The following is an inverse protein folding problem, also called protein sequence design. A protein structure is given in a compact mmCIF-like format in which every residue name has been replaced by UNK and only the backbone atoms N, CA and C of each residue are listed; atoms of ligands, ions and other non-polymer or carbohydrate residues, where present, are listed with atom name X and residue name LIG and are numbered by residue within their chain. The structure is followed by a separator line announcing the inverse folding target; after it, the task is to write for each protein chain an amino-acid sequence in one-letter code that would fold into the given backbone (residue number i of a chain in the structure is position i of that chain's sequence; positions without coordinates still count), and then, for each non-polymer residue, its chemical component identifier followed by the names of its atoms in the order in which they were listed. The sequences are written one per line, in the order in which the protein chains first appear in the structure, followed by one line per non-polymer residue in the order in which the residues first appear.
data_IF_267892507693
#
_entry.id   IF_267892507693
#
_cell.length_a   1.000
_cell.length_b   1.000
_cell.length_c   1.000
_cell.angle_alpha   90.00
_cell.angle_beta   90.00
_cell.angle_gamma   90.00
#
_symmetry.space_group_name_H-M   'P 1'
#
loop_
_entity.id
_entity.type
_entity.pdbx_description
1 polymer ?
#
# COMPACT_ATOMS: atom_id res chain seq x y z
N UNK A 1 18.06 77.61 -12.12
CA UNK A 1 18.21 76.47 -11.04
C UNK A 1 17.81 74.90 -10.85
N UNK A 2 16.69 74.82 -11.40
CA UNK A 2 15.76 73.18 -11.13
C UNK A 2 16.79 72.33 -11.16
N UNK A 3 16.71 71.47 -9.83
CA UNK A 3 16.98 70.37 -9.92
C UNK A 3 16.27 68.85 -10.56
N UNK A 4 16.64 68.37 -11.11
CA UNK A 4 15.63 66.87 -11.75
C UNK A 4 16.05 65.82 -10.59
N UNK A 5 15.31 65.22 -9.93
CA UNK A 5 15.71 64.18 -9.04
C UNK A 5 15.35 63.14 -9.58
N UNK A 6 15.93 62.26 -10.25
CA UNK A 6 16.19 60.75 -10.95
C UNK A 6 15.15 59.89 -10.19
N UNK A 7 14.50 59.16 -9.79
CA UNK A 7 14.08 58.26 -9.18
C UNK A 7 14.36 56.55 -9.55
N UNK A 8 14.84 55.74 -9.43
CA UNK A 8 15.40 54.95 -9.74
C UNK A 8 14.55 53.62 -9.22
N UNK A 9 13.66 53.49 -9.66
CA UNK A 9 12.87 52.23 -9.39
C UNK A 9 13.11 50.78 -9.61
N UNK A 10 13.78 50.34 -8.12
CA UNK A 10 14.06 48.59 -8.32
C UNK A 10 13.10 47.82 -8.31
N UNK A 11 12.33 47.28 -9.57
CA UNK A 11 12.08 46.24 -9.79
C UNK A 11 12.49 44.97 -9.04
N UNK A 12 11.75 43.94 -7.95
CA UNK A 12 12.20 42.94 -7.56
C UNK A 12 11.18 41.81 -8.16
N UNK A 13 12.11 41.47 -9.07
CA UNK A 13 12.03 40.07 -9.62
C UNK A 13 11.55 38.80 -8.66
N UNK A 14 10.49 38.60 -7.96
CA UNK A 14 10.13 37.37 -7.38
C UNK A 14 10.42 35.77 -8.31
N UNK A 15 11.58 36.02 -8.24
CA UNK A 15 12.09 34.41 -9.00
C UNK A 15 10.93 33.38 -8.31
N UNK A 16 9.81 32.91 -8.68
CA UNK A 16 9.66 32.06 -8.15
C UNK A 16 10.35 30.44 -8.12
N UNK A 17 11.04 29.76 -7.17
CA UNK A 17 11.88 28.64 -7.07
C UNK A 17 10.28 27.67 -8.08
N UNK A 18 10.71 27.19 -9.24
CA UNK A 18 10.60 26.40 -9.80
C UNK A 18 11.04 25.20 -8.98
N UNK A 19 10.22 24.37 -8.46
CA UNK A 19 10.94 22.84 -7.92
C UNK A 19 10.91 22.11 -9.11
N UNK A 20 11.87 21.64 -10.26
CA UNK A 20 12.00 20.69 -10.62
C UNK A 20 11.21 19.33 -10.08
N UNK A 21 10.60 18.77 -10.88
CA UNK A 21 9.81 17.69 -10.18
C UNK A 21 10.98 16.44 -9.78
N UNK A 22 11.59 15.66 -8.92
CA UNK A 22 12.45 14.78 -8.76
C UNK A 22 12.64 14.10 -9.68
N UNK A 23 13.60 13.99 -10.15
CA UNK A 23 13.38 12.40 -11.73
C UNK A 23 13.11 10.99 -10.64
N UNK A 24 13.18 10.34 -10.86
CA UNK A 24 12.41 9.42 -10.65
C UNK A 24 13.43 8.50 -10.34
N UNK A 25 13.78 7.86 -9.42
CA UNK A 25 14.54 7.26 -9.07
C UNK A 25 14.67 5.77 -9.54
N UNK A 26 13.63 5.09 -9.85
CA UNK A 26 13.11 3.39 -10.73
C UNK A 26 13.44 4.00 -12.18
N UNK A 27 13.79 5.00 -12.60
CA UNK A 27 13.31 5.31 -13.86
C UNK A 27 11.98 4.48 -15.20
N UNK A 28 10.89 4.49 -14.53
CA UNK A 28 9.99 3.98 -14.49
C UNK A 28 9.33 4.43 -16.10
N UNK A 29 9.01 4.39 -17.13
CA UNK A 29 8.61 5.07 -18.47
C UNK A 29 6.77 5.12 -17.40
N UNK A 30 6.48 5.21 -16.87
CA UNK A 30 5.18 4.91 -16.73
C UNK A 30 4.82 5.95 -15.63
N UNK A 31 6.16 6.14 -14.85
CA UNK A 31 5.81 7.32 -13.98
C UNK A 31 5.46 8.36 -13.83
N UNK A 32 5.30 9.34 -14.77
CA UNK A 32 4.33 10.70 -15.31
C UNK A 32 2.92 10.05 -15.40
N UNK A 33 2.26 8.59 -16.21
CA UNK A 33 1.31 9.01 -16.16
C UNK A 33 0.42 8.10 -14.88
N UNK A 34 1.54 7.14 -14.09
CA UNK A 34 0.89 6.97 -12.64
C UNK A 34 0.61 8.42 -11.62
N UNK A 35 1.35 9.27 -11.53
CA UNK A 35 1.40 10.54 -10.82
C UNK A 35 0.31 11.18 -11.12
N UNK A 36 -0.12 11.87 -12.64
CA UNK A 36 -1.68 12.08 -13.06
C UNK A 36 -2.36 10.88 -12.55
N UNK A 37 -2.51 9.76 -12.98
CA UNK A 37 -3.67 9.18 -12.53
C UNK A 37 -3.88 8.71 -10.83
N UNK A 38 -3.47 8.83 -10.00
CA UNK A 38 -3.64 8.52 -8.60
C UNK A 38 -3.35 9.71 -7.82
N UNK A 39 -2.72 10.87 -8.04
CA UNK A 39 -2.31 11.67 -7.56
C UNK A 39 -2.83 13.09 -8.15
N UNK A 40 -3.51 12.77 -9.09
CA UNK A 40 -3.80 14.47 -9.84
C UNK A 40 -2.99 15.12 -9.87
N UNK A 41 -1.45 14.88 -10.43
CA UNK A 41 -0.57 15.57 -10.88
C UNK A 41 0.03 16.63 -9.73
N UNK A 42 -0.43 15.84 -8.48
CA UNK A 42 0.49 16.41 -7.54
C UNK A 42 1.56 16.28 -7.50
N UNK A 43 2.25 17.29 -7.02
CA UNK A 43 4.36 16.87 -6.85
C UNK A 43 4.33 15.98 -5.57
N UNK A 44 5.25 15.34 -5.99
CA UNK A 44 6.11 14.03 -5.10
C UNK A 44 7.05 14.13 -4.52
N UNK A 45 8.07 14.00 -4.05
CA UNK A 45 9.29 14.51 -3.59
C UNK A 45 9.57 12.80 -3.16
N UNK A 46 10.95 12.46 -3.39
CA UNK A 46 11.23 10.92 -3.22
C UNK A 46 12.21 11.15 -1.72
N UNK A 47 11.71 10.07 -0.98
CA UNK A 47 12.01 10.74 0.52
C UNK A 47 12.85 9.13 0.74
N UNK A 48 14.21 9.19 1.33
CA UNK A 48 14.77 7.87 2.01
C UNK A 48 14.44 7.11 3.41
N UNK A 49 13.37 8.58 3.78
CA UNK A 49 12.62 7.24 4.64
C UNK A 49 11.68 6.12 4.84
N UNK A 50 11.18 6.70 3.33
CA UNK A 50 10.38 5.61 2.66
C UNK A 50 11.01 4.59 2.05
N UNK A 51 11.01 3.11 3.08
CA UNK A 51 11.82 1.78 2.30
C UNK A 51 10.44 1.34 2.01
N UNK A 52 10.86 0.86 1.01
CA UNK A 52 10.16 -0.49 0.17
C UNK A 52 11.20 -1.87 0.03
N UNK A 53 11.03 -2.66 0.72
CA UNK A 53 12.04 -3.90 0.91
C UNK A 53 10.93 -4.68 0.15
N UNK A 54 11.76 -5.15 -0.67
CA UNK A 54 11.01 -6.62 -1.60
C UNK A 54 12.53 -7.55 -1.80
N UNK A 55 12.59 -8.70 -2.45
CA UNK A 55 13.69 -9.19 -3.10
C UNK A 55 13.98 -8.66 -4.90
N UNK A 56 15.67 -8.42 -4.73
CA UNK A 56 15.67 -7.91 -6.41
C UNK A 56 15.03 -9.07 -7.20
N UNK A 57 15.20 -10.43 -7.07
CA UNK A 57 14.58 -11.12 -8.42
C UNK A 57 13.01 -12.11 -7.51
N UNK A 58 12.04 -12.10 -8.02
CA UNK A 58 11.22 -12.58 -7.27
C UNK A 58 11.13 -14.14 -7.57
N UNK A 59 11.20 -15.15 -6.54
CA UNK A 59 11.50 -16.59 -7.09
C UNK A 59 9.87 -16.90 -7.69
N UNK A 60 9.01 -15.74 -6.92
CA UNK A 60 7.70 -16.61 -7.37
C UNK A 60 6.64 -15.48 -7.83
N UNK A 61 6.26 -15.18 -8.87
CA UNK A 61 5.99 -14.00 -9.44
C UNK A 61 4.27 -13.87 -8.81
N UNK A 62 3.58 -14.95 -8.25
CA UNK A 62 2.48 -14.88 -7.33
C UNK A 62 2.36 -14.60 -6.25
N UNK A 63 3.73 -14.69 -5.62
CA UNK A 63 3.69 -14.35 -3.69
C UNK A 63 5.01 -13.39 -3.56
N UNK A 64 5.23 -12.44 -4.38
CA UNK A 64 6.57 -11.46 -3.95
C UNK A 64 6.15 -10.76 -2.63
N UNK A 65 7.36 -10.94 -1.46
CA UNK A 65 6.66 -10.17 -0.15
C UNK A 65 7.19 -8.99 -0.33
N UNK A 66 6.85 -8.11 0.44
CA UNK A 66 6.87 -7.00 0.23
C UNK A 66 6.43 -5.79 1.68
N UNK A 67 7.44 -5.14 2.11
CA UNK A 67 7.41 -4.58 3.51
C UNK A 67 7.80 -3.41 2.91
N UNK A 68 6.78 -2.28 3.23
CA UNK A 68 6.79 -0.49 3.86
C UNK A 68 7.16 -0.33 4.80
N UNK A 69 8.53 0.60 5.06
CA UNK A 69 8.83 1.29 6.48
C UNK A 69 9.09 2.43 6.12
N UNK A 70 8.38 3.05 7.22
CA UNK A 70 8.51 4.62 7.27
C UNK A 70 8.99 4.87 8.47
N UNK A 71 10.46 5.36 8.44
CA UNK A 71 11.24 5.84 9.22
C UNK A 71 10.96 7.67 9.96
N UNK A 72 10.82 7.55 10.70
CA UNK A 72 10.14 8.97 11.28
C UNK A 72 9.59 9.57 10.70
N UNK A 73 8.60 9.41 9.82
CA UNK A 73 7.33 10.42 9.48
C UNK A 73 6.73 10.41 10.12
N UNK A 74 6.30 12.04 10.57
CA UNK A 74 5.31 12.33 11.29
C UNK A 74 4.00 12.38 10.27
N UNK A 75 2.82 12.02 11.00
CA UNK A 75 1.37 12.36 10.82
C UNK A 75 1.11 11.64 9.68
N UNK A 76 1.66 10.41 9.01
CA UNK A 76 1.54 9.87 7.85
C UNK A 76 -0.51 9.54 7.57
N UNK A 77 -0.96 9.61 6.59
CA UNK A 77 -2.37 9.74 6.48
C UNK A 77 -2.58 8.25 6.07
N UNK A 78 -1.62 8.39 4.78
CA UNK A 78 -2.55 6.98 3.67
C UNK A 78 -0.89 6.78 3.04
N UNK A 79 -1.08 5.55 3.00
CA UNK A 79 0.10 4.67 2.15
C UNK A 79 -0.48 4.17 1.10
N UNK A 80 -0.28 4.23 -0.15
CA UNK A 80 -1.06 3.92 -1.59
C UNK A 80 0.23 3.13 -1.98
N UNK A 81 -0.11 1.67 -2.41
CA UNK A 81 1.40 0.93 -3.07
C UNK A 81 0.75 0.01 -4.85
N UNK A 82 1.57 0.98 -5.34
CA UNK A 82 1.25 0.19 -6.51
C UNK A 82 2.60 -0.45 -6.99
N UNK A 83 2.16 -1.08 -8.21
CA UNK A 83 3.41 -1.91 -9.44
C UNK A 83 3.11 -1.24 -10.70
N UNK A 84 4.26 -0.61 -10.54
CA UNK A 84 4.27 0.15 -12.20
C UNK A 84 3.70 -0.30 -13.35
N UNK A 85 4.40 -1.83 -13.38
CA UNK A 85 4.20 -2.36 -14.99
C UNK A 85 3.13 -3.61 -14.74
N UNK A 86 1.87 -3.13 -13.12
CA UNK A 86 1.21 -4.46 -13.43
C UNK A 86 -0.30 -3.89 -14.19
N UNK A 87 -0.85 -5.25 -14.64
CA UNK A 87 -1.98 -4.41 -15.61
C UNK A 87 -3.07 -4.64 -14.63
N UNK A 88 -2.95 -4.16 -13.30
CA UNK A 88 -4.06 -3.69 -12.09
C UNK A 88 -2.71 -2.93 -11.21
N UNK A 89 -2.54 -2.18 -11.18
CA UNK A 89 -1.46 -1.05 -10.93
C UNK A 89 -1.37 -0.81 -9.38
N UNK A 90 -2.77 -0.22 -8.76
CA UNK A 90 -3.21 -0.54 -7.13
C UNK A 90 -3.06 -1.86 -6.58
N UNK A 91 -2.16 -2.18 -5.42
CA UNK A 91 -2.14 -3.28 -4.53
C UNK A 91 -2.83 -2.87 -3.38
N UNK A 92 -2.69 -1.80 -3.01
CA UNK A 92 -3.47 -1.78 -1.39
C UNK A 92 -3.22 -0.16 -1.37
N UNK A 93 -4.07 0.57 -0.36
CA UNK A 93 -4.23 1.65 -0.07
C UNK A 93 -5.07 1.42 1.37
N UNK A 94 -3.64 1.85 2.57
CA UNK A 94 -3.80 1.59 4.08
C UNK A 94 -3.97 3.33 4.46
N UNK A 95 -5.08 2.88 5.81
CA UNK A 95 -4.86 4.39 6.23
C UNK A 95 -4.78 3.75 7.95
N UNK A 96 -3.18 4.56 8.52
CA UNK A 96 -2.97 3.61 9.50
C UNK A 96 -3.22 4.10 11.02
N UNK A 97 -4.60 5.52 10.82
CA UNK A 97 -4.91 5.72 12.06
C UNK A 97 -4.37 5.44 13.17
N UNK A 98 -4.08 4.71 14.23
CA UNK A 98 -3.62 3.90 15.05
C UNK A 98 -2.34 3.17 15.17
N UNK A 99 -2.50 2.70 13.81
CA UNK A 99 -1.29 1.62 13.49
C UNK A 99 0.05 2.48 13.65
N UNK A 100 1.06 1.69 13.51
CA UNK A 100 2.21 2.26 13.03
C UNK A 100 2.16 2.56 11.74
N UNK A 101 2.75 3.44 10.71
CA UNK A 101 2.20 3.82 9.66
C UNK A 101 3.30 2.32 8.35
N UNK A 102 3.15 1.28 9.07
CA UNK A 102 4.23 0.31 8.03
C UNK A 102 3.52 -1.06 7.86
N UNK A 103 3.62 -1.86 7.26
CA UNK A 103 3.17 -2.85 6.94
C UNK A 103 3.42 -3.85 5.74
N UNK A 104 3.69 -5.16 6.33
CA UNK A 104 4.06 -6.58 5.46
C UNK A 104 3.06 -7.01 4.32
N UNK A 105 2.97 -7.55 2.99
CA UNK A 105 2.47 -8.31 2.63
C UNK A 105 3.19 -8.95 1.55
N UNK A 106 2.05 -9.36 0.66
CA UNK A 106 2.61 -10.37 -0.81
C UNK A 106 1.61 -10.02 -1.89
N UNK A 107 2.18 -9.91 -3.35
CA UNK A 107 1.87 -9.50 -4.17
C UNK A 107 1.94 -10.25 -5.27
N UNK A 108 1.28 -10.03 -6.38
CA UNK A 108 1.66 -10.63 -7.60
C UNK A 108 2.19 -10.02 -8.41
N UNK A 109 3.02 -10.49 -9.58
CA UNK A 109 3.78 -9.57 -10.60
C UNK A 109 3.61 -9.91 -12.02
N UNK A 110 3.27 -9.32 -12.72
CA UNK A 110 2.77 -10.11 -14.14
C UNK A 110 4.33 -9.58 -14.98
N UNK A 111 5.40 -9.03 -14.55
CA UNK A 111 6.39 -8.81 -14.76
C UNK A 111 7.54 -8.30 -14.29
N UNK A 112 8.43 -8.17 -14.31
CA UNK A 112 9.81 -6.70 -13.92
C UNK A 112 9.08 -5.89 -13.44
N UNK A 113 9.16 -5.05 -12.24
CA UNK A 113 8.44 -3.52 -12.34
C UNK A 113 9.15 -2.97 -10.91
N UNK A 114 8.73 -2.01 -11.34
CA UNK A 114 8.59 -0.97 -10.10
C UNK A 114 7.42 -1.22 -9.11
N UNK A 115 8.16 -1.54 -7.08
CA UNK A 115 6.91 -1.44 -6.44
C UNK A 115 7.29 -0.26 -5.58
N UNK A 116 6.10 0.83 -5.50
CA UNK A 116 6.65 1.66 -4.86
C UNK A 116 5.22 2.21 -3.89
N UNK A 117 5.39 2.57 -2.63
CA UNK A 117 5.06 3.49 -1.62
C UNK A 117 4.84 4.79 -1.81
N UNK A 118 3.30 5.21 -1.93
CA UNK A 118 3.04 6.77 -1.93
C UNK A 118 2.76 7.22 -0.78
N UNK A 119 3.40 8.28 0.13
CA UNK A 119 2.60 8.22 1.15
C UNK A 119 1.90 9.79 1.49
N UNK A 120 1.26 10.32 1.90
CA UNK A 120 0.20 11.50 2.19
C UNK A 120 0.73 11.75 3.45
N UNK A 121 0.99 12.55 3.67
CA UNK A 121 0.75 13.41 4.98
C UNK A 121 0.05 14.07 5.28
N UNK A 122 -0.13 14.20 6.46
CA UNK A 122 -1.30 15.27 6.90
C UNK A 122 -1.44 16.84 6.36
N UNK A 123 -0.33 17.45 6.22
CA UNK A 123 -0.30 18.81 5.67
C UNK A 123 -0.97 18.48 3.75
N UNK A 124 -1.28 17.43 3.47
CA UNK A 124 -1.48 16.64 2.08
C UNK A 124 -0.32 16.96 0.89
N UNK A 125 1.12 16.48 1.74
CA UNK A 125 2.20 16.93 0.40
C UNK A 125 2.08 15.09 0.35
N UNK A 126 3.15 14.72 -0.81
CA UNK A 126 2.82 13.48 -1.07
C UNK A 126 4.46 13.54 -1.39
N UNK A 127 4.73 11.92 -0.59
CA UNK A 127 6.20 11.96 -0.35
C UNK A 127 6.28 9.79 -1.22
N UNK A 128 7.80 9.78 -1.64
CA UNK A 128 7.50 8.32 -2.85
C UNK A 128 8.85 7.75 -1.76
N UNK A 129 9.07 6.20 -2.00
CA UNK A 129 9.67 5.46 -1.90
C UNK A 129 9.76 4.25 -3.05
N UNK A 130 10.06 3.39 -3.00
CA UNK A 130 10.20 2.29 -4.22
C UNK A 130 11.55 1.35 -4.51
N UNK A 131 11.30 0.34 -5.02
CA UNK A 131 12.27 -0.66 -4.98
C UNK A 131 11.76 -1.45 -6.54
N UNK A 132 12.88 -1.65 -7.55
CA UNK A 132 12.57 -2.75 -8.79
C UNK A 132 12.80 -3.90 -8.62
N UNK A 133 11.89 -4.62 -9.45
CA UNK A 133 11.98 -6.26 -8.69
C UNK A 133 11.58 -6.80 -9.45
N UNK A 134 12.70 -7.44 -10.31
CA UNK A 134 12.96 -8.51 -11.88
C UNK A 134 11.94 -9.65 -11.08
N UNK A 135 11.13 -10.10 -11.89
CA UNK A 135 10.09 -11.27 -12.13
C UNK A 135 9.93 -12.09 -13.38
N UNK A 136 9.78 -12.98 -13.45
CA UNK A 136 9.54 -14.11 -14.73
C UNK A 136 8.15 -13.76 -15.14
N UNK A 137 7.33 -13.26 -14.46
CA UNK A 137 5.94 -12.49 -14.96
C UNK A 137 4.69 -13.78 -14.97
N UNK A 138 3.99 -13.38 -15.05
CA UNK A 138 2.59 -14.48 -15.37
C UNK A 138 2.28 -14.16 -13.56
N UNK A 139 2.37 -13.53 -12.87
CA UNK A 139 1.51 -13.93 -11.54
C UNK A 139 0.24 -12.71 -11.32
N UNK A 140 -0.40 -12.33 -12.28
CA UNK A 140 -1.67 -11.54 -12.25
C UNK A 140 -2.43 -12.44 -13.21
N UNK A 141 -1.89 -13.18 -13.90
CA UNK A 141 -2.62 -13.63 -15.51
C UNK A 141 -3.25 -15.65 -14.60
N UNK A 142 -2.11 -16.14 -13.81
CA UNK A 142 -2.11 -17.24 -13.29
C UNK A 142 -3.45 -17.29 -12.07
N UNK A 143 -4.46 -18.51 -12.97
CA UNK A 143 -5.54 -18.73 -11.71
C UNK A 143 -5.17 -18.99 -10.41
N UNK A 144 -5.94 -18.78 -9.31
CA UNK A 144 -4.88 -19.17 -8.17
C UNK A 144 -5.42 -20.61 -7.69
N UNK A 145 -4.60 -21.30 -6.48
CA UNK A 145 -4.26 -22.39 -6.30
C UNK A 145 -5.37 -22.88 -5.24
N UNK A 146 -5.86 -22.13 -4.30
CA UNK A 146 -6.71 -22.49 -3.52
C UNK A 146 -7.94 -22.85 -3.69
N UNK A 147 -8.55 -22.28 -4.80
CA UNK A 147 -9.63 -23.27 -5.19
C UNK A 147 -9.60 -24.81 -5.50
N UNK A 148 -8.43 -25.25 -5.62
CA UNK A 148 -8.23 -27.12 -5.89
C UNK A 148 -8.53 -27.55 -4.70
N UNK A 149 -8.81 -26.80 -3.46
CA UNK A 149 -8.95 -27.53 -2.11
C UNK A 149 -10.34 -27.68 -2.37
N UNK A 150 -10.93 -29.17 -2.04
CA UNK A 150 -12.41 -29.68 -2.41
C UNK A 150 -13.06 -28.35 -1.39
N UNK A 151 -12.70 -27.73 -0.33
CA UNK A 151 -13.47 -27.24 0.97
C UNK A 151 -13.18 -25.65 1.20
N UNK A 152 -12.59 -25.10 0.06
CA UNK A 152 -12.17 -23.66 -0.18
C UNK A 152 -13.53 -22.78 0.05
N UNK A 153 -14.31 -23.20 -0.43
CA UNK A 153 -15.59 -22.46 -0.41
C UNK A 153 -15.89 -21.94 1.22
N UNK A 154 -15.99 -23.33 1.75
CA UNK A 154 -16.51 -23.63 3.09
C UNK A 154 -15.21 -22.67 4.28
N UNK A 155 -13.81 -22.65 3.93
CA UNK A 155 -13.12 -22.06 4.45
C UNK A 155 -13.04 -20.20 3.65
N UNK A 156 -13.90 -20.07 2.77
CA UNK A 156 -13.54 -18.42 2.51
C UNK A 156 -13.63 -17.34 3.57
N UNK A 157 -13.11 -16.30 3.86
CA UNK A 157 -13.04 -15.33 4.97
C UNK A 157 -12.34 -16.20 5.96
N UNK A 158 -11.87 -17.27 5.92
CA UNK A 158 -11.60 -17.73 7.93
C UNK A 158 -10.24 -16.96 7.88
N UNK A 159 -10.13 -15.68 8.68
CA UNK A 159 -8.95 -15.38 9.11
C UNK A 159 -8.26 -16.20 10.35
N UNK A 160 -6.93 -16.58 10.30
CA UNK A 160 -5.65 -16.62 11.02
C UNK A 160 -5.13 -15.38 11.73
N UNK A 161 -5.18 -15.38 12.84
CA UNK A 161 -4.11 -14.33 13.52
C UNK A 161 -3.42 -14.55 14.57
N UNK A 162 -2.00 -14.00 14.45
CA UNK A 162 -1.54 -13.99 15.82
C UNK A 162 -1.22 -12.92 16.26
N UNK A 163 -0.94 -12.16 17.92
CA UNK A 163 -0.71 -10.76 18.01
C UNK A 163 0.26 -11.26 19.32
N UNK A 164 1.60 -10.42 19.19
CA UNK A 164 2.55 -10.85 20.22
C UNK A 164 3.00 -9.71 20.70
N UNK A 165 3.33 -8.91 21.93
CA UNK A 165 4.06 -7.65 22.28
C UNK A 165 5.15 -7.42 21.53
N UNK A 166 5.66 -6.32 21.20
CA UNK A 166 7.00 -5.37 20.50
C UNK A 166 7.31 -4.20 21.55
N UNK A 167 7.74 -4.06 22.03
CA UNK A 167 7.62 -2.68 23.01
C UNK A 167 6.56 -2.47 23.82
N UNK A 168 6.48 -1.23 23.04
CA UNK A 168 5.06 -0.51 23.40
C UNK A 168 3.97 -0.82 22.65
N UNK A 169 4.53 -1.61 21.64
CA UNK A 169 3.33 -1.76 20.38
C UNK A 169 3.14 -3.38 20.69
N UNK A 170 2.35 -3.87 19.62
CA UNK A 170 1.88 -5.31 19.80
C UNK A 170 1.76 -5.66 17.80
N UNK A 171 2.50 -6.42 17.80
CA UNK A 171 2.69 -6.71 16.22
C UNK A 171 1.74 -7.94 16.37
N UNK A 172 0.40 -7.68 15.24
CA UNK A 172 -0.21 -8.78 14.56
C UNK A 172 0.12 -8.85 13.13
N UNK A 173 0.24 -10.02 13.28
CA UNK A 173 -0.13 -10.53 12.14
C UNK A 173 -1.21 -11.52 11.37
N UNK A 174 -1.93 -11.18 10.33
CA UNK A 174 -3.49 -12.26 9.68
C UNK A 174 -2.91 -13.16 8.27
N UNK A 175 -3.21 -13.96 8.35
CA UNK A 175 -3.82 -14.93 7.18
C UNK A 175 -5.49 -15.08 6.88
N UNK A 176 -5.98 -14.42 5.34
CA UNK A 176 -7.37 -14.65 5.05
C UNK A 176 -7.11 -16.03 4.31
N UNK A 177 -7.85 -16.73 4.14
CA UNK A 177 -8.45 -17.89 3.10
C UNK A 177 -9.53 -16.99 2.41
N UNK A 178 -8.42 -16.22 1.20
CA UNK A 178 -8.97 -16.26 -0.34
C UNK A 178 -8.41 -16.13 -1.31
N UNK A 179 -9.06 -16.57 -2.41
CA UNK A 179 -8.31 -16.92 -3.28
C UNK A 179 -7.36 -15.48 -4.34
N UNK A 180 -8.14 -14.57 -4.20
CA UNK A 180 -7.75 -13.15 -5.22
C UNK A 180 -7.54 -13.48 -5.89
N UNK A 181 -8.35 -13.78 -6.90
CA UNK A 181 -8.96 -13.89 -8.47
C UNK A 181 -8.55 -12.41 -8.99
N UNK A 182 -7.43 -11.80 -10.01
CA UNK A 182 -7.67 -10.73 -10.47
C UNK A 182 -8.27 -10.57 -11.97
N UNK A 183 -9.57 -11.59 -12.16
CA UNK A 183 -10.09 -11.51 -13.20
C UNK A 183 -9.22 -11.84 -14.39
N UNK A 184 -7.62 -11.91 -14.39
CA UNK A 184 -7.13 -11.39 -16.16
C UNK A 184 -6.59 -13.39 -16.47
N UNK A 185 -7.16 -14.16 -15.28
CA UNK A 185 -7.45 -15.73 -16.15
C UNK A 185 -8.29 -15.71 -16.83
N UNK A 186 -8.16 -16.67 -17.64
CA UNK A 186 -9.64 -16.83 -18.54
C UNK A 186 -10.79 -17.56 -18.14
N UNK A 187 -11.78 -17.09 -18.19
CA UNK A 187 -12.79 -17.58 -17.85
C UNK A 187 -12.96 -17.49 -15.95
N UNK A 188 -11.96 -17.12 -15.57
CA UNK A 188 -12.12 -16.98 -13.67
C UNK A 188 -12.45 -15.31 -13.73
N UNK A 189 -13.70 -14.94 -13.06
CA UNK A 189 -13.81 -13.48 -12.79
C UNK A 189 -13.23 -12.66 -11.75
N UNK A 190 -12.79 -11.61 -11.39
CA UNK A 190 -12.15 -11.25 -10.49
C UNK A 190 -12.84 -11.35 -9.19
N UNK A 191 -11.96 -11.78 -8.00
CA UNK A 191 -12.80 -12.23 -6.35
C UNK A 191 -11.68 -12.29 -5.74
N UNK A 192 -11.87 -11.01 -5.12
CA UNK A 192 -11.19 -9.92 -4.27
C UNK A 192 -11.57 -9.59 -2.25
N UNK A 193 -10.53 -9.82 -2.15
CA UNK A 193 -10.45 -8.75 -0.60
C UNK A 193 -11.11 -7.26 -1.12
N UNK A 194 -12.26 -6.55 -0.82
CA UNK A 194 -12.02 -5.23 -1.26
C UNK A 194 -11.46 -4.17 0.02
N UNK A 195 -11.90 -4.70 1.30
CA UNK A 195 -12.01 -3.93 2.35
C UNK A 195 -11.85 -4.44 3.90
N UNK A 196 -10.63 -3.72 4.47
CA UNK A 196 -10.20 -4.64 5.60
C UNK A 196 -10.31 -3.37 6.36
N UNK A 197 -10.59 -3.73 8.14
CA UNK A 197 -10.34 -2.90 9.04
C UNK A 197 -9.72 -3.76 10.11
N UNK A 198 -8.80 -3.19 11.38
CA UNK A 198 -8.90 -3.79 12.83
C UNK A 198 -9.66 -2.60 13.93
N UNK A 199 -10.50 -3.23 14.29
CA UNK A 199 -11.16 -2.67 15.34
C UNK A 199 -10.47 -3.08 16.91
N UNK A 200 -11.08 -2.05 17.81
CA UNK A 200 -10.97 -2.57 19.03
C UNK A 200 -11.92 -3.04 19.21
N UNK A 201 -12.03 -3.68 20.70
CA UNK A 201 -13.00 -3.99 21.47
C UNK A 201 -14.61 -2.94 21.26
N UNK A 202 -14.36 -1.70 21.15
CA UNK A 202 -15.46 -0.44 21.54
C UNK A 202 -16.15 -0.66 19.90
N UNK A 203 -15.32 -1.41 18.87
CA UNK A 203 -15.38 -0.81 17.58
C UNK A 203 -14.78 -0.08 16.92
N UNK A 204 -14.28 1.09 16.96
CA UNK A 204 -13.43 1.77 17.24
C UNK A 204 -12.23 1.20 16.00
N UNK A 205 -12.07 1.59 15.27
CA UNK A 205 -11.10 1.54 13.91
C UNK A 205 -9.40 1.82 13.99
N UNK A 206 -8.62 0.76 14.05
CA UNK A 206 -7.19 0.50 14.46
C UNK A 206 -6.60 1.78 13.29
N UNK A 207 -6.77 0.60 12.13
CA UNK A 207 -6.32 0.71 10.74
C UNK A 207 -7.46 0.50 9.57
N UNK A 208 -7.37 0.72 8.09
CA UNK A 208 -7.87 0.56 7.69
C UNK A 208 -7.58 0.39 6.43
N UNK A 209 -8.00 -0.40 5.69
CA UNK A 209 -7.31 -1.15 4.36
C UNK A 209 -8.06 -1.43 2.91
N UNK A 210 -7.89 -0.62 2.31
CA UNK A 210 -8.73 -0.72 0.72
C UNK A 210 -7.30 -2.08 -0.24
N UNK A 211 -7.91 -2.81 -0.37
CA UNK A 211 -6.64 -4.05 -1.06
C UNK A 211 -7.54 -4.67 -2.55
N UNK A 212 -6.62 -4.39 -3.48
CA UNK A 212 -6.67 -4.75 -4.93
C UNK A 212 -6.25 -6.38 -5.09
N UNK A 213 -6.84 -6.83 -7.04
CA UNK A 213 -6.94 -7.88 -7.28
C UNK A 213 -4.99 -8.37 -6.87
N UNK A 214 -3.87 -7.42 -7.83
CA UNK A 214 -2.18 -8.02 -7.57
C UNK A 214 -1.89 -8.61 -5.78
N UNK A 215 -2.82 -8.69 -4.88
CA UNK A 215 -2.25 -9.18 -3.71
C UNK A 215 -2.22 -10.67 -3.80
N UNK A 216 -1.60 -10.86 -3.31
CA UNK A 216 -1.30 -12.54 -3.61
C UNK A 216 -2.11 -13.29 -2.82
N UNK A 217 -2.49 -14.27 -3.13
CA UNK A 217 -3.46 -15.76 -2.59
C UNK A 217 -3.64 -15.91 -1.28
N UNK A 218 -4.71 -16.59 -0.56
CA UNK A 218 -4.65 -16.29 0.82
C UNK A 218 -3.81 -15.29 1.92
N UNK A 219 -3.65 -14.16 1.58
CA UNK A 219 -3.14 -12.78 1.81
C UNK A 219 -2.91 -12.50 3.58
N UNK A 220 -1.41 -12.39 3.68
CA UNK A 220 -0.69 -12.69 4.63
C UNK A 220 -0.52 -10.68 5.06
N UNK A 221 -1.19 -9.83 5.99
CA UNK A 221 -0.76 -9.22 6.69
C UNK A 221 -0.28 -8.97 8.05
N UNK A 222 0.95 -8.09 7.85
CA UNK A 222 1.14 -7.47 9.30
C UNK A 222 1.41 -6.01 9.58
N UNK A 223 1.04 -5.94 11.04
CA UNK A 223 0.96 -4.01 11.15
C UNK A 223 1.25 -4.26 12.73
N UNK A 224 2.31 -3.14 13.01
CA UNK A 224 1.97 -2.66 14.40
C UNK A 224 1.07 -1.93 14.84
N UNK A 225 0.46 -2.39 16.04
CA UNK A 225 -0.58 -1.61 16.79
C UNK A 225 -0.12 -1.15 17.99
N UNK A 226 -0.29 -0.08 18.60
CA UNK A 226 -0.27 0.13 19.85
C UNK A 226 -0.62 -0.47 21.12
N UNK A 227 -0.27 -0.65 21.72
CA UNK A 227 -0.93 -2.43 22.77
C UNK A 227 -1.80 -1.37 23.53
N UNK A 228 -2.73 -1.39 23.60
CA UNK A 228 -4.08 -0.33 24.05
C UNK A 228 -4.65 -1.56 25.63
N UNK A 229 -3.86 -2.23 25.78
CA UNK A 229 -4.73 -3.40 26.93
C UNK A 229 -6.27 -4.21 26.27
N UNK A 230 -6.32 -4.01 25.19
CA UNK A 230 -7.24 -4.69 24.54
C UNK A 230 -6.98 -5.72 24.49
N UNK A 231 -8.53 -6.72 25.12
CA UNK A 231 -8.46 -8.69 25.26
C UNK A 231 -8.75 -9.13 23.79
N UNK A 232 -8.59 -8.46 22.97
CA UNK A 232 -9.08 -9.07 21.68
C UNK A 232 -8.85 -7.91 20.67
N UNK A 233 -8.93 -8.35 19.24
CA UNK A 233 -8.52 -7.19 18.29
C UNK A 233 -9.46 -8.24 17.23
N UNK A 234 -10.51 -7.19 16.36
CA UNK A 234 -11.66 -7.49 15.40
C UNK A 234 -10.74 -7.48 13.92
N UNK A 235 -10.77 -8.35 13.59
CA UNK A 235 -11.07 -7.85 11.62
C UNK A 235 -12.18 -7.91 10.84
N UNK A 236 -12.18 -6.76 10.62
CA UNK A 236 -13.32 -6.57 9.77
C UNK A 236 -13.63 -6.31 8.47
N UNK A 237 -14.42 -6.79 7.18
CA UNK A 237 -14.42 -6.60 6.40
C UNK A 237 -15.26 -6.96 5.10
N UNK A 238 -15.06 -7.45 3.89
CA UNK A 238 -15.63 -7.76 2.86
C UNK A 238 -14.92 -8.19 1.91
N UNK A 239 -15.04 -8.66 0.76
CA UNK A 239 -15.01 -9.12 -0.74
C UNK A 239 -15.72 -8.24 -1.85
N UNK A 240 -15.39 -8.08 -3.10
CA UNK A 240 -15.98 -7.92 -3.62
C UNK A 240 -17.21 -8.49 -4.77
N UNK A 241 -17.44 -9.73 -3.84
CA UNK A 241 -18.84 -10.20 -3.84
C UNK A 241 -19.85 -9.81 -2.75
N UNK A 242 -19.43 -9.22 -1.75
CA UNK A 242 -20.45 -8.55 -0.50
C UNK A 242 -19.83 -9.98 1.06
N UNK A 243 -19.15 -10.86 0.45
CA UNK A 243 -18.91 -12.27 1.74
C UNK A 243 -17.72 -11.40 2.66
N UNK A 244 -18.76 -11.05 3.83
CA UNK A 244 -18.10 -10.23 5.00
C UNK A 244 -17.03 -11.41 5.61
N UNK A 245 -16.48 -10.63 6.16
CA UNK A 245 -14.71 -10.92 6.94
C UNK A 245 -15.17 -10.41 8.51
N UNK A 246 -15.45 -11.30 9.45
CA UNK A 246 -15.75 -10.91 10.67
C UNK A 246 -14.99 -12.34 11.54
N UNK A 247 -13.55 -11.66 12.37
CA UNK A 247 -12.90 -12.76 13.19
C UNK A 247 -12.47 -12.28 14.57
N UNK A 248 -12.56 -12.44 15.47
CA UNK A 248 -11.52 -11.95 16.57
C UNK A 248 -10.09 -12.52 16.47
N UNK A 249 -9.19 -11.86 17.02
CA UNK A 249 -7.51 -12.35 16.72
C UNK A 249 -7.49 -12.08 18.77
N UNK A 250 -7.10 -13.10 19.16
CA UNK A 250 -6.61 -12.94 20.38
C UNK A 250 -4.98 -12.63 21.07
N UNK A 251 -4.63 -12.28 21.86
CA UNK A 251 -2.84 -12.07 21.83
C UNK A 251 -2.38 -13.88 22.25
#
# INVERSE_FOLDING_TARGET
MKKVIAALGFALALAGAVHAADADPLNSSRWPDLQREYLNDASVAFDPRIEVLAPKVAEDSMNVPVTVRLKGLPDVKRVLVIADFNPIVKVLDFQPLLAQPGLSFRIKLQQASPIRALVQTGDGNWLAGGVWVDAAGGGCTAPSTGRSAPDWAQKLNQVQGRVWRDGQNQRVRLRIMHPMDTGLAPGIPAFFIEQLAIVDDKGDAMLKLETFEPLSENPVFSFDLPDTGAVALRVVGRDNNGNRIDAKVQP
#
